data_IF_554760632486
#
_entry.id   IF_554760632486
#
_cell.length_a   1.000
_cell.length_b   1.000
_cell.length_c   1.000
_cell.angle_alpha   90.00
_cell.angle_beta   90.00
_cell.angle_gamma   90.00
#
_symmetry.space_group_name_H-M   'P 1'
#
loop_
_entity.id
_entity.type
_entity.pdbx_description
1 polymer ?
#
# COMPACT_ATOMS: atom_id res chain seq x y z
N UNK A 1 -57.94 -7.16 19.89
CA UNK A 1 -58.15 -6.15 18.92
C UNK A 1 -56.79 -5.67 18.44
N UNK A 2 -55.99 -5.48 19.95
CA UNK A 2 -54.68 -3.96 19.57
C UNK A 2 -53.41 -5.49 19.45
N UNK A 3 -53.71 -6.28 19.79
CA UNK A 3 -52.44 -7.11 19.73
C UNK A 3 -52.21 -8.10 18.33
N UNK A 4 -53.32 -8.24 17.59
CA UNK A 4 -53.08 -8.55 15.99
C UNK A 4 -52.34 -7.34 14.95
N UNK A 5 -52.78 -6.10 15.70
CA UNK A 5 -52.18 -4.87 15.19
C UNK A 5 -50.81 -4.97 15.30
N UNK A 6 -50.49 -5.12 16.22
CA UNK A 6 -48.68 -4.91 16.31
C UNK A 6 -48.12 -5.86 15.90
N UNK A 7 -48.35 -6.99 15.99
CA UNK A 7 -48.05 -8.16 15.21
C UNK A 7 -48.06 -8.31 13.62
N UNK A 8 -49.16 -7.58 12.96
CA UNK A 8 -49.08 -6.93 11.90
C UNK A 8 -47.89 -5.53 11.63
N UNK A 9 -47.63 -4.98 12.14
CA UNK A 9 -46.81 -4.03 11.82
C UNK A 9 -45.40 -4.57 12.01
N UNK A 10 -45.03 -6.37 12.57
CA UNK A 10 -43.76 -6.52 12.43
C UNK A 10 -43.45 -7.28 11.73
N UNK A 11 -44.21 -7.95 10.66
CA UNK A 11 -43.96 -8.80 9.21
C UNK A 11 -43.97 -7.39 7.70
N UNK A 12 -44.21 -6.62 7.94
CA UNK A 12 -43.92 -5.16 7.03
C UNK A 12 -41.99 -4.87 6.88
N UNK A 13 -41.53 -5.23 7.20
CA UNK A 13 -40.23 -5.17 7.32
C UNK A 13 -39.56 -6.16 7.11
N UNK A 14 -39.85 -7.25 6.51
CA UNK A 14 -39.15 -7.99 5.80
C UNK A 14 -39.35 -8.07 4.52
N UNK A 15 -38.88 -6.97 3.63
CA UNK A 15 -38.49 -6.67 2.33
C UNK A 15 -37.21 -5.53 1.94
N UNK A 16 -36.28 -7.04 2.02
CA UNK A 16 -35.17 -6.67 1.98
C UNK A 16 -34.99 -6.92 0.25
N UNK A 17 -35.05 -6.00 -0.32
CA UNK A 17 -34.26 -5.67 -1.45
C UNK A 17 -32.73 -6.31 -1.75
N UNK A 18 -32.97 -7.58 -1.70
CA UNK A 18 -31.69 -8.02 -2.06
C UNK A 18 -31.08 -7.34 -3.63
N UNK A 19 -30.36 -5.90 -3.38
CA UNK A 19 -29.63 -5.42 -4.93
C UNK A 19 -28.43 -6.57 -4.68
N UNK A 20 -28.35 -7.23 -5.63
CA UNK A 20 -27.08 -8.60 -5.76
C UNK A 20 -25.48 -7.08 -5.62
N UNK A 21 -25.31 -6.71 -4.22
CA UNK A 21 -24.19 -5.94 -4.64
C UNK A 21 -22.83 -6.58 -4.93
N UNK A 22 -22.26 -5.84 -5.95
CA UNK A 22 -21.08 -6.86 -6.71
C UNK A 22 -20.54 -6.96 -5.63
N UNK A 23 -19.30 -8.23 -5.54
CA UNK A 23 -18.51 -8.45 -4.51
C UNK A 23 -17.60 -7.47 -4.11
N UNK A 24 -17.33 -6.33 -3.83
CA UNK A 24 -16.04 -5.54 -3.94
C UNK A 24 -15.09 -6.23 -3.64
N UNK A 25 -13.90 -6.08 -3.85
CA UNK A 25 -12.95 -6.83 -4.09
C UNK A 25 -12.48 -6.62 -2.47
N UNK A 26 -12.44 -7.73 -1.85
CA UNK A 26 -12.47 -7.71 -0.21
C UNK A 26 -10.51 -7.29 0.06
N UNK A 27 -10.01 -7.78 -0.62
CA UNK A 27 -8.17 -7.09 -0.96
C UNK A 27 -7.97 -6.09 -1.98
N UNK A 28 -7.30 -4.91 -1.36
CA UNK A 28 -6.76 -4.18 -2.06
C UNK A 28 -6.07 -4.23 -2.95
N UNK A 29 -5.68 -3.53 -4.66
CA UNK A 29 -4.95 -4.05 -5.18
C UNK A 29 -3.62 -3.95 -5.01
N UNK A 30 -2.32 -4.57 -5.10
CA UNK A 30 -0.91 -4.63 -5.05
C UNK A 30 -0.55 -2.83 -5.20
N UNK A 31 -0.63 -2.57 -6.01
CA UNK A 31 -0.49 -1.01 -6.10
C UNK A 31 -0.84 -0.40 -4.66
N UNK A 32 -2.24 -0.21 -4.49
CA UNK A 32 -2.82 0.58 -3.44
C UNK A 32 -2.68 0.34 -2.32
N UNK A 33 -2.37 -1.44 -2.01
CA UNK A 33 -1.93 -1.69 -0.29
C UNK A 33 -0.93 -1.34 -0.25
N UNK A 34 0.48 -1.25 -1.37
CA UNK A 34 1.67 -0.83 -0.83
C UNK A 34 1.72 0.58 -0.63
N UNK A 35 0.90 1.57 -1.08
CA UNK A 35 0.39 3.18 -0.75
C UNK A 35 0.46 3.10 0.74
N UNK A 36 -0.69 2.02 1.51
CA UNK A 36 -0.67 2.06 3.27
C UNK A 36 0.74 1.92 4.47
N UNK A 37 1.22 1.23 3.33
CA UNK A 37 2.59 0.37 4.04
C UNK A 37 3.84 1.27 3.64
N UNK A 38 3.61 2.75 2.59
CA UNK A 38 4.73 3.15 2.07
C UNK A 38 5.13 4.66 2.85
N UNK A 39 4.13 4.66 4.25
CA UNK A 39 5.10 5.72 5.00
C UNK A 39 6.88 5.00 5.28
N UNK A 40 7.93 4.95 4.44
CA UNK A 40 8.59 4.97 4.15
C UNK A 40 9.90 5.77 4.38
N UNK A 41 10.71 5.30 5.45
CA UNK A 41 11.85 6.51 5.92
C UNK A 41 12.85 5.67 5.52
N UNK A 42 13.34 6.71 4.37
CA UNK A 42 15.14 6.33 4.13
C UNK A 42 15.70 6.96 5.20
N UNK A 43 16.67 6.44 5.78
CA UNK A 43 18.10 6.88 7.02
C UNK A 43 17.28 6.61 7.87
N UNK A 44 16.46 5.44 8.33
CA UNK A 44 16.17 4.92 9.66
C UNK A 44 17.44 4.15 10.62
N UNK A 45 17.09 4.55 11.72
CA UNK A 45 17.82 3.67 12.79
C UNK A 45 18.63 2.60 12.61
N UNK A 46 19.98 3.05 12.14
CA UNK A 46 21.18 1.40 12.29
C UNK A 46 20.25 1.27 11.01
N UNK A 47 20.33 1.56 9.52
CA UNK A 47 19.76 1.17 8.47
C UNK A 47 21.07 0.85 8.30
N UNK A 48 22.15 1.22 8.36
CA UNK A 48 23.57 1.52 7.27
C UNK A 48 24.15 0.04 7.77
N UNK A 49 23.66 -0.62 8.99
CA UNK A 49 23.81 -2.05 9.38
C UNK A 49 23.42 -3.52 8.21
N UNK A 50 22.41 -2.96 7.13
CA UNK A 50 22.26 -3.67 6.77
C UNK A 50 22.59 -3.59 4.85
N UNK A 51 23.06 -4.84 4.45
CA UNK A 51 23.68 -4.41 2.87
C UNK A 51 22.40 -3.49 2.45
N UNK A 52 23.46 -2.67 1.17
CA UNK A 52 22.74 -1.44 0.20
C UNK A 52 21.61 -2.46 -0.73
N UNK A 53 20.73 -2.42 -1.02
CA UNK A 53 20.35 -2.50 -1.89
C UNK A 53 18.77 -1.87 -2.77
N UNK A 54 19.03 -1.72 -4.47
CA UNK A 54 18.32 -1.00 -4.92
C UNK A 54 17.05 -0.90 -4.87
N UNK A 55 16.23 -1.75 -4.36
CA UNK A 55 14.96 -2.00 -4.61
C UNK A 55 14.84 -1.51 -3.08
N UNK A 56 15.35 -1.16 -2.67
CA UNK A 56 14.92 -0.76 -0.84
C UNK A 56 15.06 0.75 -0.78
N UNK A 57 16.71 0.96 -0.98
CA UNK A 57 16.81 2.65 -0.84
C UNK A 57 16.46 3.28 -2.15
N UNK A 58 16.09 3.07 -3.74
CA UNK A 58 16.13 3.61 -4.55
C UNK A 58 15.21 3.88 -5.61
N UNK A 59 14.41 2.38 -4.84
CA UNK A 59 13.16 2.33 -5.74
C UNK A 59 11.87 2.39 -5.24
N UNK A 60 11.90 1.68 -3.94
CA UNK A 60 10.83 1.36 -2.28
C UNK A 60 11.19 3.32 -1.84
N UNK A 61 12.23 3.72 -1.77
CA UNK A 61 12.78 4.75 -1.25
C UNK A 61 13.33 5.89 -1.68
N UNK A 62 13.28 7.66 -1.62
CA UNK A 62 14.22 7.85 -2.10
C UNK A 62 16.01 8.02 -1.60
N UNK A 63 16.87 7.86 -2.63
CA UNK A 63 18.15 7.60 -2.15
C UNK A 63 18.93 9.02 -2.37
N UNK A 64 19.94 8.83 -2.11
CA UNK A 64 20.82 9.84 -2.48
C UNK A 64 22.13 9.26 -2.76
N UNK A 65 23.62 9.90 -3.46
CA UNK A 65 24.41 9.50 -4.10
C UNK A 65 24.97 8.31 -3.60
N UNK A 66 25.25 8.95 -2.54
CA UNK A 66 26.53 7.74 -1.42
C UNK A 66 25.45 6.55 -1.23
N UNK A 67 24.58 6.48 -1.43
CA UNK A 67 23.66 5.33 -1.20
C UNK A 67 23.64 4.65 -2.54
N UNK A 68 23.23 5.02 -3.23
CA UNK A 68 23.94 4.67 -4.72
C UNK A 68 24.56 4.27 -5.02
N UNK A 69 25.75 4.90 -5.03
CA UNK A 69 27.52 4.24 -4.78
C UNK A 69 27.74 3.09 -4.16
N UNK A 70 27.39 2.83 -2.65
CA UNK A 70 27.26 1.79 -1.74
C UNK A 70 26.79 0.45 -2.59
N UNK A 71 25.08 0.34 -3.41
CA UNK A 71 24.82 -0.54 -4.29
C UNK A 71 25.64 -0.72 -5.49
N UNK A 72 26.18 0.25 -6.12
CA UNK A 72 26.69 -0.23 -7.53
C UNK A 72 28.90 -0.27 -7.01
N UNK A 73 29.13 0.18 -6.34
CA UNK A 73 30.71 0.29 -5.91
C UNK A 73 31.51 0.73 -6.64
N UNK A 74 30.83 0.82 -8.14
CA UNK A 74 32.08 1.88 -8.95
C UNK A 74 31.15 3.12 -9.01
N UNK A 75 32.23 4.07 -9.82
CA UNK A 75 31.75 5.29 -10.08
C UNK A 75 30.95 5.49 -11.41
N UNK A 76 31.16 4.74 -12.34
CA UNK A 76 30.66 4.40 -13.92
C UNK A 76 29.03 3.96 -14.04
N UNK A 77 29.07 2.94 -13.21
CA UNK A 77 27.59 2.37 -12.98
C UNK A 77 26.52 3.46 -12.50
N UNK A 78 27.01 4.00 -11.12
CA UNK A 78 26.89 4.69 -10.14
C UNK A 78 26.41 6.05 -10.97
N UNK A 79 26.71 6.66 -11.71
CA UNK A 79 26.74 8.07 -12.64
C UNK A 79 25.62 7.20 -13.65
N UNK A 80 25.53 6.32 -14.50
CA UNK A 80 25.06 5.83 -15.34
C UNK A 80 23.38 5.71 -14.78
N UNK A 81 23.77 4.93 -13.43
CA UNK A 81 22.14 4.89 -13.03
C UNK A 81 21.46 6.22 -12.15
N UNK A 82 22.46 7.45 -11.90
CA UNK A 82 21.89 8.52 -11.42
C UNK A 82 21.95 9.33 -12.33
N UNK A 83 21.87 9.42 -13.52
CA UNK A 83 21.73 10.42 -14.60
C UNK A 83 19.93 10.02 -15.16
N UNK A 84 19.77 9.06 -15.01
CA UNK A 84 18.15 8.20 -15.38
C UNK A 84 17.46 8.24 -14.10
N UNK A 85 18.06 8.59 -12.89
CA UNK A 85 17.17 8.39 -11.61
C UNK A 85 16.33 9.87 -11.37
N UNK A 86 17.56 11.03 -11.23
CA UNK A 86 17.15 12.36 -11.73
C UNK A 86 17.15 13.14 -12.76
#
# INVERSE_FOLDING_TARGET
MWQFRVFLLLMSTWGISSIPAHPDPVFSSSEHAHQVLRVRRANSFLEEMRPGSLERECMEEICDFEEAQEIFQNVEDTLAFWIKYF
#
